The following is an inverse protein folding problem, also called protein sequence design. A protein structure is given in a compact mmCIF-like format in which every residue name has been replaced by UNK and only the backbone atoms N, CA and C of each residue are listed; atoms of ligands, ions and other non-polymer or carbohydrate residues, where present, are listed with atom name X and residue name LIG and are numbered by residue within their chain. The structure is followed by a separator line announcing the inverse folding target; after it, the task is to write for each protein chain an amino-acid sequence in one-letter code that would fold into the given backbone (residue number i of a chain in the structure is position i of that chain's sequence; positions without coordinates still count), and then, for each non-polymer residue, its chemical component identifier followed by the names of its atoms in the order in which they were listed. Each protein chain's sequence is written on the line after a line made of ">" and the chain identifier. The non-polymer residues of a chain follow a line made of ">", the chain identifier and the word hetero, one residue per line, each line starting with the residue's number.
data_IF_916939381286
#
_entry.id   IF_916939381286
#
_cell.length_a   1.000
_cell.length_b   1.000
_cell.length_c   1.000
_cell.angle_alpha   90.00
_cell.angle_beta   90.00
_cell.angle_gamma   90.00
#
_symmetry.space_group_name_H-M   'P 1'
#
loop_
_entity.id
_entity.type
_entity.pdbx_description
1 polymer ?
#
# COMPACT_ATOMS: atom_id res chain seq x y z
N UNK A 1 -13.90 12.92 -20.83
CA UNK A 1 -13.08 12.07 -21.34
C UNK A 1 -11.38 12.68 -20.65
N UNK A 2 -11.19 12.61 -19.63
CA UNK A 2 -10.20 13.23 -18.95
C UNK A 2 -9.11 11.80 -19.03
N UNK A 3 -8.30 12.34 -20.52
CA UNK A 3 -6.96 11.55 -20.37
C UNK A 3 -6.44 11.83 -19.05
N UNK A 4 -6.44 10.87 -18.28
CA UNK A 4 -5.44 10.45 -16.73
C UNK A 4 -3.93 10.94 -17.17
N UNK A 5 -3.52 12.30 -16.39
CA UNK A 5 -2.42 12.67 -16.69
C UNK A 5 -1.90 12.25 -15.75
N UNK A 6 -0.72 11.27 -16.55
CA UNK A 6 0.58 10.65 -15.41
C UNK A 6 1.46 12.22 -14.97
N UNK A 7 1.01 11.84 -13.63
CA UNK A 7 1.70 13.26 -12.44
C UNK A 7 3.19 12.62 -12.85
N UNK A 8 4.09 13.64 -13.08
CA UNK A 8 5.35 13.67 -13.15
C UNK A 8 6.10 13.71 -11.47
N UNK A 9 7.23 13.62 -11.55
CA UNK A 9 7.96 13.73 -10.02
C UNK A 9 8.17 15.06 -10.24
N UNK A 10 7.88 15.65 -9.02
CA UNK A 10 8.37 17.32 -9.16
C UNK A 10 10.08 17.31 -8.75
N UNK A 11 9.97 18.05 -9.59
CA UNK A 11 11.69 18.36 -9.32
C UNK A 11 12.75 18.44 -8.28
N UNK A 12 13.28 17.65 -7.85
CA UNK A 12 14.01 17.54 -6.15
C UNK A 12 13.47 16.94 -5.22
N UNK A 13 11.70 16.71 -5.92
CA UNK A 13 11.47 16.25 -4.25
C UNK A 13 11.98 14.88 -3.65
N UNK A 14 12.10 14.54 -2.52
CA UNK A 14 12.86 13.60 -1.92
C UNK A 14 11.21 12.95 -1.24
N UNK A 15 10.90 11.78 -1.21
CA UNK A 15 9.88 11.55 -0.28
C UNK A 15 10.62 11.21 1.01
N UNK A 16 9.78 11.73 1.88
CA UNK A 16 10.38 11.65 3.45
C UNK A 16 10.35 9.84 4.25
N UNK A 17 11.44 9.34 5.18
CA UNK A 17 11.59 8.59 5.84
C UNK A 17 10.22 8.43 6.94
N UNK A 18 9.51 9.36 7.01
CA UNK A 18 8.43 9.22 8.13
C UNK A 18 7.05 10.01 7.31
N UNK A 19 5.97 8.95 7.20
CA UNK A 19 4.79 9.63 6.97
C UNK A 19 3.61 10.07 7.46
N UNK A 20 4.04 11.48 8.06
CA UNK A 20 2.53 12.05 8.95
C UNK A 20 2.74 11.36 10.29
N UNK A 21 4.08 11.47 10.81
CA UNK A 21 4.55 10.95 12.08
C UNK A 21 4.48 9.11 12.32
N UNK A 22 4.49 8.61 11.12
CA UNK A 22 4.55 6.99 10.97
C UNK A 22 6.36 6.67 10.63
N UNK A 23 7.06 6.27 11.15
CA UNK A 23 8.16 5.79 10.30
C UNK A 23 7.46 4.86 10.14
N UNK A 24 8.43 4.38 8.43
CA UNK A 24 8.20 3.29 7.43
C UNK A 24 8.96 2.31 7.80
N UNK A 25 9.80 2.39 9.00
CA UNK A 25 10.65 1.03 9.14
C UNK A 25 10.51 0.45 10.66
N UNK A 26 9.20 0.79 10.96
CA UNK A 26 8.41 0.39 12.65
C UNK A 26 7.39 -0.79 11.65
N UNK A 27 7.24 -1.51 12.29
CA UNK A 27 5.92 -2.58 12.82
C UNK A 27 5.91 -3.52 11.09
N UNK A 28 6.81 -3.90 10.47
CA UNK A 28 6.68 -4.24 8.97
C UNK A 28 6.64 -6.06 9.44
N UNK A 29 4.96 -6.02 9.05
CA UNK A 29 4.54 -7.78 9.69
C UNK A 29 5.00 -8.51 8.29
N UNK A 30 5.42 -9.39 7.72
CA UNK A 30 5.10 -10.01 6.87
C UNK A 30 3.99 -10.73 6.60
N UNK A 31 3.09 -10.64 5.86
CA UNK A 31 1.70 -11.12 5.64
C UNK A 31 1.80 -11.29 3.61
N UNK A 32 1.28 -11.94 3.12
CA UNK A 32 0.95 -12.57 1.61
C UNK A 32 -0.11 -12.63 1.22
N UNK A 33 -1.02 -12.20 1.88
CA UNK A 33 -2.12 -11.77 1.54
C UNK A 33 -2.40 -10.45 1.42
N UNK A 34 -2.17 -9.79 -0.52
CA UNK A 34 -2.34 -8.71 -0.92
C UNK A 34 -3.82 -8.14 -0.80
N UNK A 35 -4.50 -6.95 -0.97
CA UNK A 35 -5.38 -6.30 -1.05
C UNK A 35 -6.71 -6.94 -1.88
N UNK A 36 -6.63 -6.61 -3.38
CA UNK A 36 -7.58 -7.44 -3.91
C UNK A 36 -7.87 -8.73 -3.77
N UNK A 37 -7.76 -9.75 -3.20
CA UNK A 37 -7.24 -11.14 -2.98
C UNK A 37 -8.57 -10.91 -1.53
N UNK A 38 -8.03 -10.23 -0.50
CA UNK A 38 -9.22 -9.97 0.45
C UNK A 38 -10.73 -9.22 0.07
N UNK A 39 -10.45 -8.22 -0.75
CA UNK A 39 -11.45 -8.07 -1.27
C UNK A 39 -12.67 -8.77 -2.01
N UNK A 40 -12.13 -9.43 -3.01
CA UNK A 40 -12.73 -10.31 -3.58
C UNK A 40 -13.58 -11.81 -2.47
N UNK A 41 -12.74 -12.05 -1.57
CA UNK A 41 -13.09 -12.71 -0.42
C UNK A 41 -14.48 -12.73 0.15
N UNK A 42 -14.04 -11.14 0.42
CA UNK A 42 -15.05 -10.22 1.59
C UNK A 42 -16.06 -10.31 0.34
N UNK A 43 -16.04 -10.33 -0.98
CA UNK A 43 -17.53 -10.09 -1.73
C UNK A 43 -17.88 -11.30 -1.76
N UNK A 44 -17.10 -12.95 -2.14
CA UNK A 44 -17.91 -14.07 -2.03
C UNK A 44 -18.53 -14.23 -0.81
N UNK A 45 -18.03 -13.65 0.45
CA UNK A 45 -18.44 -14.02 1.60
C UNK A 45 -19.58 -13.35 2.08
N UNK A 46 -20.29 -12.34 1.18
CA UNK A 46 -21.42 -11.38 1.73
C UNK A 46 -20.82 -9.85 2.94
N UNK A 47 -19.73 -10.04 2.90
CA UNK A 47 -19.15 -8.80 3.88
C UNK A 47 -18.76 -9.84 4.80
N UNK A 48 -19.52 -10.80 5.06
CA UNK A 48 -19.02 -11.79 6.71
C UNK A 48 -17.48 -11.80 6.84
N UNK A 49 -17.06 -10.61 7.99
CA UNK A 49 -15.81 -10.92 8.71
C UNK A 49 -15.39 -12.24 9.46
N UNK A 50 -16.19 -13.09 9.74
CA UNK A 50 -16.18 -13.76 10.80
C UNK A 50 -16.03 -15.23 9.88
N UNK A 51 -15.98 -15.13 8.33
CA UNK A 51 -15.63 -15.77 7.06
C UNK A 51 -14.50 -16.13 6.45
N UNK A 52 -13.58 -14.74 6.86
CA UNK A 52 -12.38 -14.51 6.74
C UNK A 52 -11.67 -15.98 7.49
N UNK A 53 -10.01 -15.85 6.76
CA UNK A 53 -8.90 -16.75 6.69
C UNK A 53 -8.49 -15.52 7.70
N UNK A 54 -7.46 -15.74 8.83
CA UNK A 54 -6.65 -15.50 9.52
C UNK A 54 -5.67 -14.19 8.33
N UNK A 55 -5.45 -14.25 7.98
CA UNK A 55 -4.50 -13.50 6.94
C UNK A 55 -4.87 -12.55 6.20
N UNK A 56 -6.44 -13.13 5.66
CA UNK A 56 -7.60 -11.99 5.01
C UNK A 56 -8.08 -11.17 6.35
N UNK A 57 -8.11 -11.98 7.28
CA UNK A 57 -8.48 -10.92 8.57
C UNK A 57 -7.23 -9.88 8.74
N UNK A 58 -6.21 -9.99 8.33
CA UNK A 58 -4.84 -8.91 8.74
C UNK A 58 -5.11 -8.11 7.37
N UNK A 59 -5.37 -8.22 6.43
CA UNK A 59 -5.21 -7.84 5.18
C UNK A 59 -6.95 -6.30 5.74
N UNK A 60 -7.30 -7.24 5.72
CA UNK A 60 -8.85 -6.21 6.00
C UNK A 60 -8.94 -5.38 7.30
N UNK A 61 -7.82 -5.71 8.12
CA UNK A 61 -7.94 -4.74 9.65
C UNK A 61 -6.60 -3.69 8.67
N UNK A 62 -5.87 -4.19 8.41
CA UNK A 62 -4.41 -3.09 8.29
C UNK A 62 -5.15 -2.12 6.92
N UNK A 63 -6.06 -2.25 6.31
CA UNK A 63 -6.76 -1.05 5.03
C UNK A 63 -8.38 -0.92 6.11
N UNK A 64 -8.55 -0.73 7.38
CA UNK A 64 -9.41 -0.90 8.15
C UNK A 64 -10.81 -1.28 7.09
N UNK A 65 -10.73 -2.18 6.18
CA UNK A 65 -12.51 -1.97 5.73
C UNK A 65 -13.56 -2.27 6.08
N UNK A 66 -13.66 -2.30 7.49
CA UNK A 66 -14.61 -2.40 8.25
C UNK A 66 -15.83 -1.05 8.16
N UNK A 67 -14.31 0.10 7.98
CA UNK A 67 -14.54 1.47 7.90
C UNK A 67 -15.66 2.02 6.44
N UNK A 68 -15.37 1.30 5.39
CA UNK A 68 -16.13 1.31 4.34
C UNK A 68 -16.30 0.27 3.49
N UNK A 69 -16.57 -1.12 4.26
CA UNK A 69 -17.08 -2.29 3.56
C UNK A 69 -18.51 -2.38 3.24
N UNK A 70 -19.17 -1.30 3.17
CA UNK A 70 -20.45 -1.11 2.82
C UNK A 70 -20.24 -0.58 1.00
N UNK A 71 -19.52 0.51 1.08
CA UNK A 71 -19.39 1.16 -0.07
C UNK A 71 -18.32 0.01 -0.71
N UNK A 72 -17.55 -0.93 -0.42
CA UNK A 72 -16.84 -1.89 -1.43
C UNK A 72 -18.12 -2.73 -1.71
N UNK A 73 -19.01 -3.65 -0.64
CA UNK A 73 -19.54 -4.91 -1.09
C UNK A 73 -21.08 -4.56 -2.40
N UNK A 74 -21.28 -3.37 -2.37
CA UNK A 74 -22.14 -2.44 -3.22
C UNK A 74 -22.05 -1.73 -4.33
N UNK A 75 -20.57 -1.70 -4.40
CA UNK A 75 -19.90 -0.76 -5.29
C UNK A 75 -19.43 -1.94 -6.69
N UNK A 76 -19.58 -1.89 -7.78
CA UNK A 76 -18.82 -2.68 -8.77
C UNK A 76 -17.76 -2.50 -8.74
N UNK A 77 -16.77 -3.52 -9.00
CA UNK A 77 -15.12 -3.82 -9.17
C UNK A 77 -14.55 -2.66 -9.79
N UNK A 78 -14.47 -2.25 -10.82
CA UNK A 78 -13.42 -0.98 -11.15
C UNK A 78 -13.75 0.07 -10.30
N UNK A 79 -14.87 0.60 -8.78
CA UNK A 79 -14.74 1.50 -8.51
C UNK A 79 -14.32 1.05 -6.56
N UNK A 80 -13.35 0.10 -6.90
CA UNK A 80 -12.80 -0.58 -5.63
C UNK A 80 -11.26 0.18 -5.50
N UNK A 81 -10.71 0.28 -6.48
CA UNK A 81 -9.25 1.40 -6.36
C UNK A 81 -9.34 2.78 -5.46
N UNK A 82 -10.55 3.27 -6.15
CA UNK A 82 -10.70 4.65 -5.88
C UNK A 82 -11.15 4.98 -4.34
N UNK A 83 -12.14 3.97 -3.75
CA UNK A 83 -12.85 3.95 -2.90
C UNK A 83 -11.63 3.69 -1.72
N UNK A 84 -10.81 2.74 -2.11
CA UNK A 84 -9.78 2.66 -1.18
C UNK A 84 -8.45 3.80 -1.31
N UNK A 85 -8.35 3.91 -2.83
CA UNK A 85 -7.39 5.68 -2.51
C UNK A 85 -7.78 6.57 -1.85
N UNK A 86 -9.00 6.51 -1.72
CA UNK A 86 -9.87 7.97 -1.07
C UNK A 86 -9.58 7.78 0.20
N UNK A 87 -10.14 6.61 0.92
CA UNK A 87 -10.09 5.95 2.13
C UNK A 87 -8.78 6.48 2.99
N UNK A 88 -7.49 5.87 2.30
CA UNK A 88 -6.13 5.85 2.71
C UNK A 88 -5.86 7.72 2.99
N UNK A 89 -6.41 8.26 1.57
CA UNK A 89 -6.11 10.19 2.04
C UNK A 89 -6.38 10.23 3.31
N UNK A 90 -7.77 9.73 3.45
CA UNK A 90 -8.81 10.68 4.66
C UNK A 90 -8.58 10.09 5.75
N UNK A 91 -7.08 9.74 5.71
CA UNK A 91 -6.69 9.20 7.62
C UNK A 91 -5.03 9.47 7.74
N UNK A 92 -4.60 9.14 8.92
CA UNK A 92 -3.58 9.43 9.07
C UNK A 92 -2.78 7.82 8.96
N UNK A 93 -1.72 7.69 8.18
CA UNK A 93 -1.41 6.93 8.13
C UNK A 93 -0.85 5.95 9.38
N UNK A 94 -0.59 6.45 10.66
CA UNK A 94 -0.83 5.67 12.12
C UNK A 94 -2.33 4.81 11.96
N UNK A 95 -3.35 4.93 11.86
CA UNK A 95 -4.40 4.05 11.75
C UNK A 95 -4.70 3.12 11.22
N UNK A 96 -3.87 2.54 9.91
CA UNK A 96 -3.47 1.81 9.01
C UNK A 96 -2.46 0.98 10.10
N UNK A 97 -2.69 -0.53 9.09
CA UNK A 97 -1.60 -1.29 9.87
C UNK A 97 -0.03 -1.47 8.88
N UNK A 98 0.12 -3.14 8.97
CA UNK A 98 1.59 -2.55 7.91
C UNK A 98 1.37 -2.47 6.34
N UNK A 99 0.39 -3.81 5.66
CA UNK A 99 0.40 -3.63 4.66
C UNK A 99 0.01 -2.50 3.44
N UNK A 100 -0.18 -1.20 4.13
CA UNK A 100 -0.77 0.13 4.02
C UNK A 100 0.52 0.46 3.56
N UNK A 101 1.68 0.51 4.49
CA UNK A 101 2.71 1.58 5.09
C UNK A 101 3.74 0.39 3.68
N UNK A 102 3.52 -0.47 3.71
CA UNK A 102 4.79 -1.08 2.61
C UNK A 102 4.37 -0.64 1.23
N UNK A 103 3.21 -0.16 0.64
CA UNK A 103 3.54 0.82 -0.54
C UNK A 103 4.15 1.55 -0.96
N UNK A 104 3.71 2.86 0.60
CA UNK A 104 5.09 3.70 0.48
C UNK A 104 6.61 3.53 0.97
N UNK A 105 7.05 2.42 1.30
CA UNK A 105 7.97 1.76 1.74
C UNK A 105 8.55 1.57 0.22
N UNK A 106 8.04 0.32 -0.38
CA UNK A 106 8.52 0.43 -1.65
C UNK A 106 8.70 1.46 -2.25
N UNK A 107 8.01 2.34 -2.91
CA UNK A 107 8.16 3.77 -3.67
C UNK A 107 9.41 4.41 -2.70
N UNK A 108 9.62 4.70 -1.70
CA UNK A 108 10.54 5.29 -1.15
C UNK A 108 11.55 5.03 -1.51
N UNK A 109 11.76 3.52 -1.66
CA UNK A 109 13.30 2.38 -1.62
C UNK A 109 13.42 3.06 -3.23
N UNK A 110 12.14 2.86 -3.89
CA UNK A 110 12.55 3.00 -5.76
C UNK A 110 13.08 4.56 -5.97
N UNK A 111 12.51 5.39 -5.38
CA UNK A 111 12.72 6.82 -5.68
C UNK A 111 14.08 7.45 -5.23
N UNK A 112 14.47 7.07 -3.84
CA UNK A 112 15.81 7.01 -3.16
C UNK A 112 17.34 6.58 -3.87
N UNK A 113 17.25 5.07 -3.41
CA UNK A 113 18.00 4.32 -3.75
C UNK A 113 18.12 3.70 -5.13
N UNK A 114 17.12 3.52 -5.69
CA UNK A 114 16.85 2.96 -6.81
C UNK A 114 15.63 1.84 -6.95
N UNK A 115 15.31 1.36 -8.71
CA UNK A 115 13.91 0.19 -8.28
C UNK A 115 14.26 -1.24 -8.88
N UNK A 116 13.40 -1.67 -8.55
CA UNK A 116 13.25 -2.98 -8.51
C UNK A 116 13.40 -3.81 -6.72
N UNK A 117 13.46 -5.28 -7.04
CA UNK A 117 13.43 -6.51 -5.77
C UNK A 117 14.70 -5.90 -4.99
N UNK A 118 16.14 -6.20 -5.85
CA UNK A 118 16.97 -6.15 -5.53
C UNK A 118 17.71 -4.94 -4.82
N UNK A 119 17.42 -3.61 -4.93
CA UNK A 119 17.51 -2.54 -4.30
C UNK A 119 16.47 -2.38 -3.10
N UNK A 120 15.55 -2.76 -2.99
CA UNK A 120 14.60 -3.15 -1.58
C UNK A 120 14.96 -3.96 -1.32
N UNK A 121 15.58 -5.37 -1.17
CA UNK A 121 16.13 -6.35 -0.46
C UNK A 121 17.45 -5.49 0.34
N UNK A 122 18.31 -5.11 -0.25
CA UNK A 122 19.59 -4.39 0.33
C UNK A 122 19.23 -3.17 1.30
N UNK A 123 18.09 -2.53 0.71
CA UNK A 123 17.50 -1.80 2.14
C UNK A 123 17.04 -1.86 3.17
N UNK A 124 16.12 -2.83 2.85
CA UNK A 124 15.50 -3.62 3.90
C UNK A 124 16.65 -4.12 5.11
N UNK A 125 17.73 -4.94 4.33
CA UNK A 125 18.89 -4.94 5.59
C UNK A 125 19.62 -4.33 5.86
N UNK A 126 19.85 -3.04 5.04
CA UNK A 126 20.76 -2.22 5.38
C UNK A 126 19.72 -0.77 6.60
N UNK A 127 18.83 -1.13 6.18
CA UNK A 127 17.92 -0.42 7.21
C UNK A 127 17.88 -1.08 8.45
N UNK A 128 18.05 -2.19 8.52
CA UNK A 128 17.80 -2.80 10.20
C UNK A 128 16.46 -3.01 10.29
N UNK A 129 15.26 -3.27 9.10
CA UNK A 129 13.78 -3.99 8.85
C UNK A 129 13.99 -5.05 9.36
N UNK A 130 14.78 -6.10 8.34
CA UNK A 130 13.98 -7.54 8.79
C UNK A 130 15.72 -7.74 8.20
N UNK A 131 16.70 -8.62 8.41
CA UNK A 131 17.48 -9.88 8.47
C UNK A 131 17.30 -11.01 7.48
N UNK A 132 16.18 -11.02 7.90
CA UNK A 132 15.53 -12.61 6.82
C UNK A 132 15.07 -12.01 5.77
N UNK A 133 15.42 -12.62 4.68
CA UNK A 133 14.98 -12.12 3.60
C UNK A 133 13.62 -12.67 2.85
N UNK A 134 12.75 -13.67 3.33
CA UNK A 134 11.37 -14.01 3.39
C UNK A 134 10.71 -12.76 3.97
N UNK A 135 11.33 -12.31 4.30
CA UNK A 135 10.23 -11.32 5.25
C UNK A 135 10.95 -9.96 4.22
N UNK A 136 11.90 -9.80 3.62
CA UNK A 136 12.14 -8.73 2.56
C UNK A 136 10.86 -9.16 1.36
N UNK A 137 10.76 -10.13 0.92
CA UNK A 137 10.44 -10.51 -0.04
C UNK A 137 8.62 -10.73 -0.23
N UNK A 138 8.04 -10.65 1.44
CA UNK A 138 6.74 -10.75 1.87
C UNK A 138 6.32 -8.95 1.74
N UNK A 139 7.21 -8.44 2.16
CA UNK A 139 6.77 -6.87 2.25
C UNK A 139 6.85 -6.57 1.04
N UNK A 140 8.01 -6.53 0.21
CA UNK A 140 7.82 -6.33 -1.22
C UNK A 140 6.83 -6.69 -2.40
N UNK A 141 6.37 -8.09 -1.96
CA UNK A 141 5.25 -8.82 -2.96
C UNK A 141 3.50 -7.87 -2.34
N UNK A 142 3.85 -7.26 -1.21
CA UNK A 142 2.82 -6.98 -0.88
C UNK A 142 2.16 -5.51 -1.30
N UNK A 143 3.55 -4.50 -0.86
CA UNK A 143 3.65 -3.26 -1.03
C UNK A 143 3.76 -3.35 -2.48
N UNK A 144 4.24 -3.82 -3.73
CA UNK A 144 4.49 -3.91 -4.69
C UNK A 144 2.85 -4.37 -5.41
N UNK A 145 2.59 -5.49 -4.77
CA UNK A 145 0.96 -5.87 -5.52
C UNK A 145 -0.05 -4.76 -4.82
N UNK A 146 -0.23 -4.22 -4.15
CA UNK A 146 -1.30 -3.40 -3.25
C UNK A 146 -1.04 -2.21 -4.20
N UNK A 147 -0.15 -1.71 -4.40
CA UNK A 147 0.68 -0.55 -4.81
C UNK A 147 0.66 0.05 -6.18
N UNK A 148 0.72 -1.37 -7.09
CA UNK A 148 0.50 -1.60 -8.69
C UNK A 148 -1.13 -1.50 -8.93
N UNK A 149 -2.27 -2.66 -8.03
CA UNK A 149 -3.44 -2.91 -8.01
C UNK A 149 -3.90 -1.58 -7.91
N UNK A 150 -3.76 -0.77 -6.52
CA UNK A 150 -4.17 0.98 -6.82
C UNK A 150 -3.62 2.01 -7.98
N UNK A 151 -2.92 1.38 -8.42
CA UNK A 151 -2.51 2.10 -9.52
C UNK A 151 -1.47 3.42 -8.75
N UNK A 152 -0.87 3.32 -7.72
CA UNK A 152 -0.20 4.41 -7.06
C UNK A 152 1.56 4.00 -7.38
N UNK A 153 1.95 2.61 -7.95
CA UNK A 153 2.96 1.87 -8.43
C UNK A 153 3.20 1.66 -9.82
N UNK A 154 4.46 1.55 -10.15
CA UNK A 154 5.16 1.25 -11.50
C UNK A 154 5.20 -0.19 -10.66
N UNK A 155 4.94 -1.53 -12.08
CA UNK A 155 5.67 -3.04 -11.05
C UNK A 155 7.41 -3.17 -10.95
N UNK A 156 8.05 -1.95 -10.88
CA UNK A 156 9.16 -1.78 -10.74
C UNK A 156 9.09 -1.08 -9.36
N UNK A 157 8.41 -0.77 -8.94
CA UNK A 157 8.30 -0.32 -7.62
C UNK A 157 8.35 1.16 -7.37
N UNK A 158 8.62 1.73 -8.76
CA UNK A 158 8.73 3.40 -8.93
C UNK A 158 7.26 3.68 -8.76
N UNK A 159 7.15 5.45 -8.40
CA UNK A 159 5.54 5.87 -8.10
C UNK A 159 5.18 6.13 -9.82
N UNK A 160 3.97 5.76 -9.69
CA UNK A 160 2.84 5.84 -11.02
C UNK A 160 2.28 7.09 -10.52
N UNK A 161 2.02 7.28 -9.83
CA UNK A 161 1.05 8.37 -9.19
C UNK A 161 1.63 9.39 -8.42
N UNK A 162 1.94 10.53 -8.47
CA UNK A 162 3.22 11.89 -7.48
C UNK A 162 1.76 12.55 -6.93
N UNK A 163 0.59 12.51 -7.86
CA UNK A 163 -0.72 13.62 -6.92
C UNK A 163 -1.07 12.36 -5.71
N UNK A 164 -1.22 11.25 -5.84
CA UNK A 164 -1.65 10.61 -4.44
C UNK A 164 -0.19 11.01 -3.89
N UNK A 165 0.32 10.38 -4.46
CA UNK A 165 1.72 10.46 -3.11
C UNK A 165 1.95 11.47 -2.29
N UNK A 166 1.41 12.77 -3.48
CA UNK A 166 2.51 13.88 -2.67
C UNK A 166 1.16 14.32 -1.26
N UNK A 167 -0.67 14.30 -1.53
CA UNK A 167 -1.55 14.10 -0.93
C UNK A 167 -1.43 13.17 0.48
N UNK A 168 -0.88 12.07 0.05
CA UNK A 168 -0.76 11.30 1.20
C UNK A 168 0.58 11.85 1.85
N UNK A 169 1.55 12.30 1.75
CA UNK A 169 2.54 12.69 2.59
C UNK A 169 1.79 14.40 3.17
N UNK A 170 1.25 15.05 2.07
CA UNK A 170 1.28 16.42 3.07
C UNK A 170 -0.13 16.38 3.59
N UNK A 171 -1.10 14.96 4.02
CA UNK A 171 -2.23 15.13 4.30
C UNK A 171 -3.22 16.01 4.20
N UNK A 172 -3.20 16.40 2.24
CA UNK A 172 -4.30 17.10 1.97
C UNK A 172 -5.17 16.63 0.88
#
# INVERSE_FOLDING_TARGET
>A
MECGMISTKPNGYKLPGNLRGRSIHAKVIPTVCNLENMLQKLLQINGDFAQLKQWEKRSYKAYRIEDIKNRIITSPHYAWKDIIREHILSRRPSDFGASVIDIYLVAYVAETFGAGKEEFFKYVKNAGISENGNSAQAIWQVGKGDGVYLEILHDNGQIRDWSFMLKWVEGK
#
